data_IF_625034352448
#
_entry.id   IF_625034352448
#
_cell.length_a   1.000
_cell.length_b   1.000
_cell.length_c   1.000
_cell.angle_alpha   90.00
_cell.angle_beta   90.00
_cell.angle_gamma   90.00
#
_symmetry.space_group_name_H-M   'P 1'
#
loop_
_entity.id
_entity.type
_entity.pdbx_description
1 polymer ?
#
# COMPACT_ATOMS: atom_id res chain seq x y z
N UNK A 1 3.93 -5.38 -16.96
CA UNK A 1 3.13 -4.26 -16.46
C UNK A 1 1.70 -4.67 -16.02
N UNK A 2 1.05 -4.80 -17.47
CA UNK A 2 -0.43 -4.92 -17.51
C UNK A 2 -0.97 -6.16 -16.82
N UNK A 3 -0.15 -7.41 -16.70
CA UNK A 3 -0.38 -8.91 -16.08
C UNK A 3 -0.29 -8.43 -14.40
N UNK A 4 0.67 -7.83 -13.89
CA UNK A 4 0.87 -7.74 -12.25
C UNK A 4 -0.58 -6.70 -11.81
N UNK A 5 -0.90 -5.63 -12.77
CA UNK A 5 -2.33 -5.11 -12.48
C UNK A 5 -3.17 -5.56 -12.19
N UNK A 6 -3.83 -6.48 -13.13
CA UNK A 6 -4.71 -7.29 -13.27
C UNK A 6 -4.31 -8.56 -11.91
N UNK A 7 -2.96 -9.42 -12.07
CA UNK A 7 -3.32 -9.49 -10.94
C UNK A 7 -2.90 -9.34 -9.33
N UNK A 8 -3.18 -7.41 -9.61
CA UNK A 8 -3.14 -7.26 -7.79
C UNK A 8 -5.00 -6.96 -7.90
N UNK A 9 -5.58 -6.46 -8.77
CA UNK A 9 -7.43 -6.22 -8.99
C UNK A 9 -7.74 -7.51 -8.48
N UNK A 10 -7.79 -8.59 -8.94
CA UNK A 10 -7.59 -10.11 -8.44
C UNK A 10 -7.08 -10.50 -7.14
N UNK A 11 -6.18 -9.91 -6.58
CA UNK A 11 -6.36 -10.43 -4.91
C UNK A 11 -7.15 -9.21 -4.08
N UNK A 12 -7.72 -8.55 -4.32
CA UNK A 12 -8.30 -7.88 -3.53
C UNK A 12 -9.82 -8.06 -3.95
N UNK A 13 -10.33 -8.29 -4.59
CA UNK A 13 -11.52 -8.81 -4.69
C UNK A 13 -11.83 -9.32 -3.44
N UNK A 14 -11.55 -10.46 -2.68
CA UNK A 14 -11.65 -10.63 -1.44
C UNK A 14 -12.34 -9.30 -0.45
N UNK A 15 -12.06 -8.49 -0.69
CA UNK A 15 -11.87 -6.99 0.32
C UNK A 15 -13.70 -6.96 0.45
N UNK A 16 -14.18 -6.59 -0.68
CA UNK A 16 -15.84 -7.02 -0.88
C UNK A 16 -16.19 -7.33 0.38
N UNK A 17 -16.27 -8.74 0.30
CA UNK A 17 -16.71 -10.02 0.74
C UNK A 17 -16.66 -9.42 3.13
N UNK A 18 -15.66 -9.23 3.69
CA UNK A 18 -15.17 -8.46 4.61
C UNK A 18 -15.83 -7.04 4.94
N UNK A 19 -16.22 -6.20 4.21
CA UNK A 19 -17.12 -5.26 4.09
C UNK A 19 -18.70 -5.96 4.46
N UNK A 20 -19.07 -6.61 3.79
CA UNK A 20 -20.35 -7.49 3.36
C UNK A 20 -20.67 -7.88 4.73
N UNK A 21 -20.10 -8.88 5.79
CA UNK A 21 -20.16 -9.07 6.80
C UNK A 21 -19.52 -8.65 7.81
N UNK A 22 -19.84 -6.82 8.04
CA UNK A 22 -19.27 -6.24 9.40
C UNK A 22 -20.47 -6.13 9.80
N UNK A 23 -20.52 -6.17 11.05
CA UNK A 23 -21.35 -6.43 12.51
C UNK A 23 -21.11 -4.69 13.25
N UNK A 24 -19.63 -4.26 13.49
CA UNK A 24 -19.96 -3.33 14.27
C UNK A 24 -18.82 -3.64 15.45
N UNK A 25 -18.95 -4.65 15.71
CA UNK A 25 -18.90 -5.43 17.09
C UNK A 25 -17.19 -5.28 16.55
N UNK A 26 -16.52 -4.81 17.83
CA UNK A 26 -14.93 -5.10 18.10
C UNK A 26 -14.00 -6.64 18.27
N UNK A 27 -15.06 -6.99 18.97
CA UNK A 27 -14.78 -8.85 19.26
C UNK A 27 -15.27 -9.39 17.55
N UNK A 28 -15.49 -9.30 16.33
CA UNK A 28 -16.11 -9.77 15.51
C UNK A 28 -14.82 -9.25 14.92
N UNK A 29 -13.93 -10.78 14.20
CA UNK A 29 -12.32 -10.56 13.18
C UNK A 29 -13.14 -9.62 12.25
N UNK A 30 -14.23 -9.55 11.15
CA UNK A 30 -14.17 -8.59 10.17
C UNK A 30 -14.62 -7.55 10.49
N UNK A 31 -15.46 -7.07 11.46
CA UNK A 31 -15.53 -5.43 11.90
C UNK A 31 -14.07 -4.66 11.95
N UNK A 32 -12.88 -5.85 13.15
CA UNK A 32 -12.13 -5.44 13.77
C UNK A 32 -11.20 -4.72 12.43
N UNK A 33 -10.79 -6.34 11.41
CA UNK A 33 -10.43 -6.35 9.79
C UNK A 33 -10.50 -4.66 8.99
N UNK A 34 -11.96 -4.63 8.90
CA UNK A 34 -12.36 -3.40 8.22
C UNK A 34 -12.00 -2.06 8.75
N UNK A 35 -12.30 -1.77 10.33
CA UNK A 35 -11.73 -0.71 10.90
C UNK A 35 -10.39 -0.54 10.78
N UNK A 36 -9.51 -1.78 11.49
CA UNK A 36 -8.00 -1.11 11.44
C UNK A 36 -7.90 -0.99 9.52
N UNK A 37 -8.21 -1.35 8.73
CA UNK A 37 -7.93 -0.89 7.20
C UNK A 37 -8.28 0.32 6.69
N UNK A 38 -9.80 0.37 7.49
CA UNK A 38 -9.69 2.02 7.34
C UNK A 38 -8.47 3.40 7.80
N UNK A 39 -8.62 2.86 9.07
CA UNK A 39 -7.67 3.46 9.61
C UNK A 39 -6.18 3.71 9.25
N UNK A 40 -5.61 2.66 8.93
CA UNK A 40 -4.01 2.30 8.18
C UNK A 40 -3.54 2.98 6.75
N UNK A 41 -5.09 2.66 5.95
CA UNK A 41 -5.18 2.98 4.34
C UNK A 41 -5.97 4.55 4.48
N UNK A 42 -6.36 4.87 5.69
CA UNK A 42 -6.94 6.09 5.22
C UNK A 42 -7.94 6.80 4.36
N UNK A 43 -8.77 5.52 4.89
CA UNK A 43 -9.97 5.11 3.31
C UNK A 43 -11.45 4.98 4.21
N UNK A 44 -12.48 4.93 3.29
CA UNK A 44 -13.49 4.70 3.92
C UNK A 44 -14.39 3.84 2.35
N UNK A 45 -15.30 2.43 2.63
CA UNK A 45 -15.39 1.75 1.73
C UNK A 45 -14.66 1.15 0.84
N UNK A 46 -15.17 0.08 -0.10
CA UNK A 46 -14.42 -0.42 -1.14
C UNK A 46 -13.86 -0.03 -1.92
N UNK A 47 -14.82 1.12 -3.13
CA UNK A 47 -14.19 1.82 -3.36
C UNK A 47 -14.68 3.51 -3.39
N UNK A 48 -15.79 3.93 -2.46
CA UNK A 48 -16.39 4.69 -1.82
C UNK A 48 -16.99 4.53 -0.44
N UNK A 49 -17.43 5.74 0.44
CA UNK A 49 -17.93 5.58 1.53
C UNK A 49 -19.80 5.26 1.13
N UNK A 50 -20.13 5.28 0.41
CA UNK A 50 -21.41 4.96 -0.55
C UNK A 50 -21.55 3.77 -0.28
N UNK A 51 -20.50 2.77 -0.11
CA UNK A 51 -20.60 1.45 -0.45
C UNK A 51 -20.86 0.70 0.89
N UNK A 52 -20.97 1.67 1.88
CA UNK A 52 -21.45 0.97 3.30
C UNK A 52 -23.32 1.01 2.77
N UNK A 53 -23.90 1.98 2.02
CA UNK A 53 -25.53 1.67 2.05
C UNK A 53 -25.53 0.13 1.45
N UNK A 54 -25.06 -0.68 0.36
CA UNK A 54 -25.21 -1.64 -0.33
C UNK A 54 -25.16 -2.77 1.30
N UNK A 55 -24.38 -2.33 2.27
CA UNK A 55 -24.43 -3.56 3.72
C UNK A 55 -25.79 -3.26 4.53
N UNK A 56 -25.73 -4.97 5.09
CA UNK A 56 -26.84 -4.85 6.21
C UNK A 56 -26.71 -4.43 7.34
N UNK A 57 -25.51 -4.07 7.87
CA UNK A 57 -24.92 -3.35 9.09
C UNK A 57 -25.49 -2.03 8.81
N UNK A 58 -25.02 -1.07 7.86
CA UNK A 58 -25.97 0.52 7.55
C UNK A 58 -27.35 0.49 7.49
N UNK A 59 -28.22 -0.42 6.74
CA UNK A 59 -29.65 -0.29 6.67
C UNK A 59 -30.29 -0.74 8.30
N UNK A 60 -29.48 -2.08 8.95
CA UNK A 60 -29.74 -2.18 10.33
C UNK A 60 -29.54 -0.55 11.29
N UNK A 61 -28.65 -0.62 11.45
CA UNK A 61 -27.99 1.18 12.16
C UNK A 61 -28.89 2.56 11.94
N UNK A 62 -29.93 2.26 10.47
CA UNK A 62 -30.91 3.28 10.68
C UNK A 62 -30.49 4.60 9.16
N UNK A 63 -29.53 3.79 8.25
CA UNK A 63 -28.68 4.31 7.38
C UNK A 63 -28.07 5.51 7.37
N UNK A 64 -27.63 6.78 8.47
CA UNK A 64 -27.06 7.52 8.37
C UNK A 64 -25.98 7.56 8.67
N UNK A 65 -25.35 7.08 9.36
CA UNK A 65 -23.62 6.31 9.78
C UNK A 65 -22.88 5.57 9.16
N UNK A 66 -21.85 5.73 8.83
CA UNK A 66 -20.64 4.57 8.60
C UNK A 66 -19.63 4.75 9.86
N UNK A 67 -18.99 3.56 9.52
CA UNK A 67 -18.09 3.24 10.91
C UNK A 67 -17.45 4.89 11.30
N UNK A 68 -16.72 4.80 12.29
CA UNK A 68 -15.96 5.87 12.61
C UNK A 68 -14.79 5.59 12.24
N UNK A 69 -13.93 4.54 12.28
CA UNK A 69 -12.66 4.41 11.49
C UNK A 69 -13.07 4.76 10.15
N UNK A 70 -14.16 5.37 9.32
CA UNK A 70 -14.29 5.88 8.01
C UNK A 70 -13.73 7.41 8.30
N UNK A 71 -13.26 8.24 9.47
CA UNK A 71 -13.39 9.63 9.66
C UNK A 71 -11.99 10.11 9.77
N UNK A 72 -12.17 10.97 9.46
CA UNK A 72 -10.81 11.66 8.72
C UNK A 72 -10.34 12.16 10.00
N UNK A 73 -8.79 11.84 10.30
CA UNK A 73 -8.06 11.92 11.55
C UNK A 73 -7.56 13.52 11.61
N UNK A 74 -7.91 14.19 10.72
CA UNK A 74 -8.17 15.94 10.76
C UNK A 74 -9.16 16.44 11.60
N UNK A 75 -10.49 15.40 11.13
CA UNK A 75 -11.98 16.23 12.05
C UNK A 75 -12.05 15.51 13.90
N UNK A 76 -11.60 15.31 14.85
CA UNK A 76 -12.06 14.92 15.82
C UNK A 76 -12.87 14.86 16.21
N UNK A 77 -14.13 15.46 15.87
CA UNK A 77 -15.38 15.47 16.50
C UNK A 77 -16.74 14.58 15.12
N UNK A 78 -15.72 13.85 14.25
CA UNK A 78 -16.27 13.45 13.52
C UNK A 78 -17.11 12.14 14.10
N UNK A 79 -18.38 12.32 14.10
CA UNK A 79 -19.39 11.05 14.30
C UNK A 79 -19.68 10.09 13.32
N UNK A 80 -18.72 10.11 12.54
CA UNK A 80 -19.50 9.30 11.16
C UNK A 80 -20.88 9.11 10.48
N UNK A 81 -21.12 10.53 10.26
CA UNK A 81 -22.07 10.78 9.79
C UNK A 81 -21.96 10.52 8.11
N UNK A 82 -22.93 10.52 7.02
CA UNK A 82 -22.89 10.73 5.71
C UNK A 82 -23.51 11.75 5.45
N UNK A 83 -24.23 12.61 6.16
CA UNK A 83 -24.51 14.17 6.13
C UNK A 83 -23.44 14.75 5.77
N UNK A 84 -22.27 14.65 6.49
CA UNK A 84 -21.03 15.47 6.51
C UNK A 84 -19.97 14.60 5.90
N UNK A 85 -19.82 14.56 4.55
CA UNK A 85 -18.80 13.05 3.34
C UNK A 85 -17.51 14.08 4.05
N UNK A 86 -17.46 15.58 4.24
CA UNK A 86 -16.09 16.34 4.20
C UNK A 86 -15.57 15.87 5.52
N UNK A 87 -15.79 15.47 6.27
CA UNK A 87 -15.16 14.65 7.44
C UNK A 87 -14.80 13.11 7.20
N UNK A 88 -15.48 12.66 6.41
CA UNK A 88 -14.79 10.85 5.93
C UNK A 88 -13.62 11.47 5.35
N UNK A 89 -13.31 10.27 4.85
CA UNK A 89 -12.09 9.62 4.06
C UNK A 89 -12.80 9.57 2.47
N UNK A 90 -12.60 10.41 1.76
CA UNK A 90 -13.23 10.55 0.32
C UNK A 90 -13.03 9.48 -0.76
N UNK A 91 -11.91 8.55 -0.41
CA UNK A 91 -11.29 7.21 -1.04
C UNK A 91 -11.25 6.19 -0.52
N UNK A 92 -12.09 4.76 -1.29
CA UNK A 92 -12.05 3.61 -1.36
C UNK A 92 -10.65 3.04 -0.48
N UNK A 93 -11.08 2.03 -0.06
CA UNK A 93 -9.60 1.19 0.49
C UNK A 93 -8.68 0.51 -0.51
N UNK A 94 -9.88 0.06 -1.73
CA UNK A 94 -9.11 -0.47 -2.72
C UNK A 94 -8.43 0.43 -3.56
N UNK A 95 -8.97 1.63 -4.17
CA UNK A 95 -8.40 2.49 -4.84
C UNK A 95 -7.19 3.00 -4.26
N UNK A 96 -7.13 3.55 -3.16
CA UNK A 96 -6.10 3.87 -2.02
C UNK A 96 -4.88 2.27 -2.13
N UNK A 97 -5.24 1.62 -1.74
CA UNK A 97 -3.92 0.45 -2.10
C UNK A 97 -3.33 -0.10 -3.30
N UNK A 98 -4.75 0.45 -4.59
CA UNK A 98 -3.85 0.46 -6.02
C UNK A 98 -2.90 1.52 -5.89
N UNK A 99 -3.29 2.53 -5.78
CA UNK A 99 -2.26 3.73 -5.78
C UNK A 99 -1.10 3.45 -5.32
N UNK A 100 -0.80 3.13 -4.07
CA UNK A 100 -0.12 3.23 -3.11
C UNK A 100 0.97 2.02 -3.90
N UNK A 101 0.38 1.14 -4.27
CA UNK A 101 1.31 -0.17 -4.92
C UNK A 101 1.79 0.06 -5.91
N UNK A 102 0.93 0.88 -7.21
CA UNK A 102 1.40 1.43 -8.12
C UNK A 102 2.46 2.23 -8.47
N UNK A 103 2.55 2.97 -7.03
CA UNK A 103 3.57 4.02 -6.79
C UNK A 103 5.20 3.22 -6.36
N UNK A 104 4.49 2.31 -5.19
CA UNK A 104 5.86 0.99 -4.93
C UNK A 104 6.26 0.22 -6.32
N UNK A 105 5.72 0.19 -7.29
CA UNK A 105 6.10 -1.27 -8.39
C UNK A 105 6.63 -0.30 -9.05
N UNK A 106 6.42 1.05 -9.99
CA UNK A 106 6.77 1.63 -10.50
C UNK A 106 8.11 2.30 -9.89
N UNK A 107 8.18 2.53 -8.47
CA UNK A 107 9.49 3.05 -7.68
C UNK A 107 10.55 1.51 -8.37
N UNK A 108 10.36 0.51 -8.14
CA UNK A 108 11.27 -0.40 -8.26
C UNK A 108 11.51 -0.90 -9.60
N UNK A 109 10.84 -0.59 -10.20
CA UNK A 109 10.96 -0.89 -11.58
C UNK A 109 12.01 0.32 -11.83
N UNK A 110 12.04 1.45 -11.55
CA UNK A 110 12.74 2.67 -12.44
C UNK A 110 13.93 2.25 -11.39
N UNK A 111 14.27 2.26 -10.66
CA UNK A 111 15.39 2.35 -9.38
C UNK A 111 16.70 1.19 -9.00
N UNK A 112 15.32 -0.04 -9.70
CA UNK A 112 16.39 -0.96 -9.13
C UNK A 112 17.03 -1.30 -9.96
N UNK A 113 16.90 -0.89 -11.64
CA UNK A 113 17.89 -1.68 -12.49
C UNK A 113 19.29 -0.98 -12.36
N UNK A 114 18.67 0.38 -12.29
CA UNK A 114 19.62 1.25 -12.04
C UNK A 114 20.66 0.91 -11.00
N UNK A 115 20.63 1.02 -9.70
CA UNK A 115 21.03 0.33 -8.28
C UNK A 115 22.11 -0.57 -8.95
N UNK A 116 21.57 -1.53 -9.76
CA UNK A 116 21.85 -2.89 -10.28
C UNK A 116 23.20 -2.42 -11.10
N UNK A 117 23.36 -2.00 -12.29
CA UNK A 117 24.15 -1.26 -12.89
C UNK A 117 25.15 -0.91 -12.22
N UNK A 118 24.89 0.14 -11.29
CA UNK A 118 26.13 0.90 -10.66
C UNK A 118 26.66 -0.33 -10.10
N UNK A 119 26.39 -1.20 -8.80
CA UNK A 119 26.64 -2.49 -8.49
C UNK A 119 27.69 -3.10 -9.21
N UNK A 120 27.54 -3.32 -10.32
CA UNK A 120 28.35 -4.35 -11.77
C UNK A 120 29.33 -3.47 -11.68
N UNK A 121 29.40 -2.10 -12.48
CA UNK A 121 29.86 -1.34 -12.83
C UNK A 121 31.69 -1.49 -11.39
N UNK A 122 31.32 -1.22 -10.42
CA UNK A 122 31.61 -0.71 -9.22
C UNK A 122 32.47 -1.90 -9.02
N UNK A 123 31.77 -3.20 -8.97
CA UNK A 123 32.76 -4.88 -8.80
C UNK A 123 33.23 -5.39 -10.21
N UNK A 124 33.01 -4.42 -11.24
CA UNK A 124 34.39 -4.50 -12.65
C UNK A 124 35.80 -3.69 -11.83
N UNK A 125 35.51 -2.52 -11.79
CA UNK A 125 36.30 -1.63 -11.55
C UNK A 125 37.46 -2.07 -10.77
N UNK A 126 37.02 -3.01 -9.18
CA UNK A 126 37.44 -3.21 -8.16
C UNK A 126 38.38 -4.33 -8.57
N UNK A 127 37.25 -5.20 -9.70
CA UNK A 127 38.24 -6.58 -10.15
C UNK A 127 39.26 -6.19 -10.91
N UNK A 128 38.99 -4.98 -11.96
CA UNK A 128 40.16 -4.30 -12.73
C UNK A 128 41.46 -4.06 -12.04
N UNK A 129 41.28 -3.47 -10.79
CA UNK A 129 42.22 -3.15 -9.72
C UNK A 129 42.90 -3.98 -9.10
N UNK A 130 42.44 -5.02 -8.84
CA UNK A 130 42.68 -5.84 -8.51
C UNK A 130 44.19 -7.00 -8.86
N UNK A 131 43.79 -6.72 -10.30
CA UNK A 131 44.46 -7.35 -11.62
C UNK A 131 45.56 -6.51 -11.80
N UNK A 132 45.27 -5.33 -11.72
CA UNK A 132 46.47 -4.44 -12.20
C UNK A 132 47.61 -4.51 -11.13
N UNK A 133 47.34 -4.06 -9.97
CA UNK A 133 47.90 -3.90 -8.59
C UNK A 133 49.03 -5.31 -8.28
N UNK A 134 48.75 -6.44 -8.83
CA UNK A 134 49.66 -7.61 -8.01
C UNK A 134 50.72 -7.53 -9.39
N UNK A 135 50.46 -6.80 -10.72
CA UNK A 135 51.19 -6.75 -11.53
C UNK A 135 52.81 -5.35 -11.31
N UNK A 136 52.24 -4.70 -10.48
CA UNK A 136 53.05 -3.57 -10.12
C UNK A 136 54.09 -4.01 -8.75
N UNK A 137 53.61 -4.85 -8.11
CA UNK A 137 53.93 -5.39 -6.58
C UNK A 137 54.98 -6.18 -7.21
N UNK A 138 54.98 -7.29 -8.13
CA UNK A 138 56.20 -7.84 -8.75
C UNK A 138 57.05 -7.18 -9.28
N UNK A 139 56.81 -6.20 -9.92
CA UNK A 139 57.54 -5.03 -10.72
C UNK A 139 58.31 -4.66 -9.74
N UNK A 140 58.25 -4.02 -8.71
CA UNK A 140 59.19 -3.79 -7.56
C UNK A 140 59.22 -4.62 -6.99
N UNK A 141 59.66 -5.68 -6.99
CA UNK A 141 60.03 -6.95 -6.59
C UNK A 141 61.39 -7.41 -7.24
N UNK A 142 61.56 -7.41 -8.62
CA UNK A 142 61.96 -8.09 -9.16
C UNK A 142 63.28 -6.62 -9.51
N UNK A 143 62.93 -5.52 -9.30
CA UNK A 143 63.80 -4.35 -9.99
C UNK A 143 64.70 -4.11 -8.40
N UNK A 144 64.47 -4.41 -7.42
CA UNK A 144 65.30 -4.50 -5.78
C UNK A 144 66.16 -5.49 -5.27
#
# INVERSE_FOLDING_TARGET
>A
MFCLFVKLDSALAPLSGVFHNYTGRSQDPNSRAVDVTQKELQCCGVHDYRDWVKTLWFNRTGGLRVPHSCCNSTFPSCDGTVDQPGELYSQGCQVKLEMNFHFVLSFIIWYSPVVFLVEIVLFLTVAQLMRDQPHIDYQVLVKN
#
